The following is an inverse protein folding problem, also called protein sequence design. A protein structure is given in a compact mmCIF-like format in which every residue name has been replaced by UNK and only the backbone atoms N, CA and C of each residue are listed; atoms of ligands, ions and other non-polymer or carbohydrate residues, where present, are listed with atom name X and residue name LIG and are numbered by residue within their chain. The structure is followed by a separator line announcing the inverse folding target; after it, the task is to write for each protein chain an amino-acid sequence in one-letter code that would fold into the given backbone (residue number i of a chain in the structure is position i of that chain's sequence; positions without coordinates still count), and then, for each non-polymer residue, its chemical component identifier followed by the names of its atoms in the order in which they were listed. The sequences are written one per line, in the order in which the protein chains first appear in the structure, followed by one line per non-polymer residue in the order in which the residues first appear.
data_IF_152744069341
#
_entry.id   IF_152744069341
#
_cell.length_a   1.000
_cell.length_b   1.000
_cell.length_c   1.000
_cell.angle_alpha   90.00
_cell.angle_beta   90.00
_cell.angle_gamma   90.00
#
_symmetry.space_group_name_H-M   'P 1'
#
loop_
_entity.id
_entity.type
_entity.pdbx_description
1 polymer ?
#
# COMPACT_ATOMS: atom_id res chain seq x y z
N UNK A 1 5.68 16.01 -5.39
CA UNK A 1 6.81 15.38 -4.57
C UNK A 1 7.38 16.72 -4.25
N UNK A 2 7.24 16.82 -2.55
CA UNK A 2 8.25 18.10 -1.91
C UNK A 2 9.61 17.87 -1.42
N UNK A 3 10.55 19.13 -1.66
CA UNK A 3 11.75 19.12 -1.26
C UNK A 3 11.79 18.29 0.75
N UNK A 4 12.72 17.56 1.08
CA UNK A 4 12.66 16.60 2.30
C UNK A 4 12.46 17.90 3.49
N UNK A 5 13.19 19.27 3.86
CA UNK A 5 13.06 19.74 4.97
C UNK A 5 11.73 20.10 4.41
N UNK A 6 11.03 20.61 3.58
CA UNK A 6 8.84 21.20 3.66
C UNK A 6 8.74 20.28 3.66
N UNK A 7 8.41 18.43 3.33
CA UNK A 7 7.86 17.30 3.58
C UNK A 7 8.13 17.51 5.39
N UNK A 8 8.93 16.95 6.04
CA UNK A 8 9.77 17.19 7.34
C UNK A 8 8.53 18.53 8.05
N UNK A 9 8.34 19.57 7.59
CA UNK A 9 7.68 21.05 7.99
C UNK A 9 6.02 20.37 8.44
N UNK A 10 6.13 20.12 7.26
CA UNK A 10 4.59 20.00 6.62
C UNK A 10 4.27 18.72 7.46
N UNK A 11 4.83 17.42 7.56
CA UNK A 11 4.61 16.33 8.34
C UNK A 11 3.90 16.67 9.91
N UNK A 12 5.43 17.76 10.64
CA UNK A 12 5.47 17.56 12.11
C UNK A 12 4.46 18.27 12.21
N UNK A 13 3.89 18.92 11.52
CA UNK A 13 2.33 19.69 11.65
C UNK A 13 1.21 19.34 11.94
N UNK A 14 1.57 17.81 10.86
CA UNK A 14 0.24 17.15 10.70
C UNK A 14 -0.11 16.07 11.85
N UNK A 15 1.72 15.91 12.40
CA UNK A 15 2.01 15.05 13.62
C UNK A 15 1.06 15.44 15.00
N UNK A 16 1.32 16.94 14.67
CA UNK A 16 1.40 17.67 16.20
C UNK A 16 -0.48 17.90 16.09
N UNK A 17 -1.25 17.63 15.10
CA UNK A 17 -2.52 17.70 15.25
C UNK A 17 -3.23 16.28 15.16
N UNK A 18 -2.61 15.36 15.04
CA UNK A 18 -2.63 13.79 14.85
C UNK A 18 -3.18 13.28 16.25
N UNK A 19 -1.84 13.59 16.77
CA UNK A 19 -1.60 12.89 18.29
C UNK A 19 -1.80 13.88 19.27
N UNK A 20 -2.95 15.26 19.44
CA UNK A 20 -3.88 15.92 19.81
C UNK A 20 -5.52 14.81 19.64
N UNK A 21 -5.46 14.47 19.01
CA UNK A 21 -6.55 13.54 19.03
C UNK A 21 -6.76 12.31 18.75
N UNK A 22 -5.34 12.00 19.40
CA UNK A 22 -5.39 10.15 19.53
C UNK A 22 -4.97 9.63 18.36
N UNK A 23 -4.74 9.88 17.33
CA UNK A 23 -4.68 8.86 15.80
C UNK A 23 -3.37 8.94 15.90
N UNK A 24 -3.16 7.88 15.31
CA UNK A 24 -1.62 7.61 14.49
C UNK A 24 -1.31 8.18 13.41
N UNK A 25 -0.20 8.23 12.81
CA UNK A 25 0.40 8.94 11.56
C UNK A 25 0.66 8.29 10.28
N UNK A 26 1.19 8.37 9.29
CA UNK A 26 1.69 7.90 8.06
C UNK A 26 2.61 8.76 7.32
N UNK A 27 3.46 8.84 6.38
CA UNK A 27 4.10 9.94 5.69
C UNK A 27 4.87 9.10 4.87
N UNK A 28 5.16 9.65 4.42
CA UNK A 28 6.00 9.13 3.18
C UNK A 28 7.34 9.56 2.55
N UNK A 29 8.27 9.25 1.95
CA UNK A 29 9.62 9.67 1.42
C UNK A 29 9.86 8.95 -0.09
N UNK A 30 10.47 9.40 -0.79
CA UNK A 30 11.03 8.79 -2.41
C UNK A 30 9.95 9.01 -2.95
N UNK A 31 9.96 8.58 -4.19
CA UNK A 31 8.69 8.76 -5.24
C UNK A 31 8.80 7.83 -5.63
N UNK A 32 7.33 7.16 -5.84
CA UNK A 32 6.87 5.87 -6.21
C UNK A 32 6.39 6.24 -8.06
N UNK A 33 6.54 5.00 -8.62
CA UNK A 33 5.91 5.00 -9.62
C UNK A 33 4.53 5.74 -9.80
N UNK A 34 3.97 6.35 -10.77
CA UNK A 34 2.83 7.03 -10.80
C UNK A 34 1.90 6.62 -11.52
N UNK A 35 2.21 6.21 -12.94
CA UNK A 35 0.86 6.01 -13.30
C UNK A 35 1.51 4.61 -14.34
N UNK A 36 0.64 3.52 -14.40
CA UNK A 36 0.87 2.08 -15.19
C UNK A 36 1.75 1.00 -15.12
N UNK A 37 2.83 1.35 -13.91
CA UNK A 37 3.47 0.84 -13.36
C UNK A 37 4.83 0.96 -14.30
N UNK A 38 5.16 2.33 -14.58
CA UNK A 38 6.41 2.54 -14.98
C UNK A 38 7.30 2.40 -13.50
N UNK A 39 8.59 1.80 -13.80
CA UNK A 39 9.49 1.99 -12.54
C UNK A 39 9.68 3.43 -12.75
N UNK A 40 9.75 3.80 -11.13
CA UNK A 40 10.62 5.25 -10.73
C UNK A 40 12.30 4.90 -10.97
N UNK A 41 12.74 5.97 -11.32
CA UNK A 41 14.03 5.45 -11.75
C UNK A 41 14.70 5.79 -10.07
N UNK A 42 15.68 4.38 -9.66
CA UNK A 42 16.56 4.00 -8.70
C UNK A 42 16.97 5.26 -7.96
N UNK A 43 17.15 6.39 -8.83
CA UNK A 43 17.53 7.45 -7.75
C UNK A 43 16.65 8.54 -7.22
N UNK A 44 15.45 7.68 -7.36
CA UNK A 44 14.04 8.13 -6.41
C UNK A 44 13.50 7.22 -5.55
N UNK A 45 14.31 6.20 -5.42
CA UNK A 45 13.86 4.82 -4.43
C UNK A 45 14.13 5.70 -2.99
N UNK A 46 13.61 5.67 -1.44
CA UNK A 46 14.05 5.94 -0.26
C UNK A 46 15.74 5.54 -0.27
N UNK A 47 16.33 6.82 0.57
CA UNK A 47 17.77 7.05 0.96
C UNK A 47 17.33 6.60 2.65
N UNK A 48 18.03 5.68 3.18
CA UNK A 48 17.80 5.12 4.65
C UNK A 48 18.12 6.51 5.30
N UNK A 49 19.21 6.91 4.69
CA UNK A 49 19.69 8.29 5.98
C UNK A 49 18.61 9.52 6.20
N UNK A 50 18.13 9.65 5.06
CA UNK A 50 16.65 10.10 4.41
C UNK A 50 15.99 9.87 5.46
N UNK A 51 15.51 9.14 5.60
CA UNK A 51 14.16 8.35 6.21
C UNK A 51 14.54 8.23 7.76
N UNK A 52 16.00 8.17 8.03
CA UNK A 52 15.82 8.01 9.87
C UNK A 52 15.68 10.01 10.21
N UNK A 53 16.27 10.26 9.28
CA UNK A 53 15.70 11.87 9.49
C UNK A 53 14.62 12.32 9.73
N UNK A 54 13.95 12.19 8.91
CA UNK A 54 12.60 12.55 8.63
C UNK A 54 11.89 12.11 9.87
N UNK A 55 12.26 10.59 10.15
CA UNK A 55 11.51 9.84 11.66
C UNK A 55 12.25 10.73 12.61
N UNK A 56 12.99 10.95 12.48
CA UNK A 56 13.47 11.35 14.14
C UNK A 56 12.47 13.09 14.15
N UNK A 57 13.05 13.73 13.21
CA UNK A 57 12.22 15.11 13.10
C UNK A 57 10.56 15.14 13.21
N UNK A 58 9.57 14.41 12.60
CA UNK A 58 8.41 14.25 12.56
C UNK A 58 8.06 13.66 13.69
N UNK A 59 8.47 12.67 14.08
CA UNK A 59 7.61 11.52 14.79
C UNK A 59 6.74 10.93 14.91
N UNK A 60 6.73 10.72 13.48
CA UNK A 60 5.53 9.52 12.51
C UNK A 60 5.49 8.26 13.04
N UNK A 61 4.37 7.47 13.20
CA UNK A 61 4.14 6.18 13.88
C UNK A 61 4.64 5.57 12.61
N UNK A 62 3.95 5.65 11.43
CA UNK A 62 4.79 5.00 10.44
C UNK A 62 5.69 5.29 8.88
N UNK A 63 6.48 5.17 8.24
CA UNK A 63 6.87 5.22 7.07
C UNK A 63 6.43 4.42 6.23
N UNK A 64 5.98 5.12 4.84
CA UNK A 64 5.87 4.60 3.36
C UNK A 64 7.54 5.14 2.32
N UNK A 65 7.63 3.86 2.78
CA UNK A 65 9.44 3.67 1.71
C UNK A 65 9.11 3.45 0.08
N UNK A 66 9.63 3.52 -1.03
CA UNK A 66 9.64 3.88 -2.47
C UNK A 66 10.97 2.73 -2.36
N UNK A 67 10.87 1.51 -2.70
CA UNK A 67 11.72 0.69 -2.84
C UNK A 67 11.61 -0.48 -4.52
N UNK A 68 11.55 0.56 -5.60
CA UNK A 68 10.78 0.10 -6.60
C UNK A 68 9.37 -0.41 -6.73
N UNK A 69 8.25 0.16 -5.82
CA UNK A 69 6.94 -0.59 -6.02
C UNK A 69 6.87 1.22 -6.73
N UNK A 70 5.07 0.61 -7.26
CA UNK A 70 4.27 1.55 -8.19
C UNK A 70 2.78 1.28 -7.82
N UNK A 71 2.10 2.35 -7.77
CA UNK A 71 0.91 2.54 -8.09
C UNK A 71 0.18 1.81 -9.61
N UNK A 72 -0.96 1.25 -9.75
CA UNK A 72 -1.43 1.00 -10.58
C UNK A 72 -0.98 -0.49 -11.26
N UNK A 73 -1.07 -1.22 -12.78
CA UNK A 73 -0.91 -2.67 -12.64
C UNK A 73 0.73 -2.20 -13.12
N UNK A 74 1.40 -3.17 -12.98
CA UNK A 74 2.95 -3.31 -13.41
C UNK A 74 2.90 -3.55 -14.97
N UNK A 75 3.17 -3.01 -15.39
CA UNK A 75 3.49 -4.06 -17.09
C UNK A 75 4.62 -4.47 -17.17
N UNK A 76 5.68 -4.69 -16.80
CA UNK A 76 6.16 -6.00 -16.33
C UNK A 76 6.63 -5.91 -14.58
N UNK A 77 6.47 -7.36 -14.26
CA UNK A 77 7.55 -7.75 -12.95
C UNK A 77 8.18 -6.62 -12.33
N UNK A 78 7.58 -6.05 -11.65
CA UNK A 78 8.45 -5.04 -10.77
C UNK A 78 9.40 -5.75 -9.42
N UNK A 79 11.16 -5.21 -9.69
CA UNK A 79 11.57 -5.65 -8.69
C UNK A 79 11.78 -4.97 -7.73
N UNK A 80 11.29 -5.06 -6.46
CA UNK A 80 11.67 -4.48 -4.94
C UNK A 80 13.28 -4.75 -4.68
N UNK A 81 13.63 -3.69 -4.18
CA UNK A 81 14.98 -3.34 -3.51
C UNK A 81 15.18 -3.56 -2.14
N UNK A 82 14.90 -5.20 -2.04
CA UNK A 82 15.03 -5.59 -0.36
C UNK A 82 16.03 -5.44 -0.05
N UNK A 83 17.60 -5.12 -0.36
CA UNK A 83 18.80 -4.95 0.22
C UNK A 83 17.92 -3.49 1.00
N UNK A 84 17.84 -2.75 -0.01
CA UNK A 84 17.49 -1.59 0.54
C UNK A 84 16.64 -0.98 2.12
N UNK A 85 15.26 -1.80 1.42
CA UNK A 85 14.31 -2.22 2.55
C UNK A 85 15.33 -2.70 3.72
N UNK A 86 15.56 -3.86 3.99
CA UNK A 86 16.82 -4.23 5.18
C UNK A 86 17.67 -3.22 6.26
N UNK A 87 18.09 -2.32 4.77
CA UNK A 87 18.91 -0.96 5.13
C UNK A 87 18.06 -0.19 5.98
N UNK A 88 17.26 0.47 5.29
CA UNK A 88 15.98 1.60 6.01
C UNK A 88 15.06 0.68 7.64
N UNK A 89 14.86 -0.43 7.32
CA UNK A 89 14.55 -1.18 8.47
C UNK A 89 15.40 -0.99 9.74
N UNK A 90 16.88 -1.02 9.52
CA UNK A 90 17.83 -1.17 10.49
C UNK A 90 17.91 0.34 10.75
N UNK A 91 17.58 1.41 10.12
CA UNK A 91 18.03 2.65 10.22
C UNK A 91 16.45 3.45 11.09
N UNK A 92 15.74 3.20 10.79
CA UNK A 92 14.36 3.81 11.87
C UNK A 92 13.29 2.80 12.57
N UNK A 93 13.03 3.42 13.83
CA UNK A 93 12.18 2.78 14.71
C UNK A 93 10.68 3.09 14.69
N UNK A 94 10.31 2.95 13.62
CA UNK A 94 8.83 3.03 13.32
C UNK A 94 8.41 1.72 11.91
N UNK A 95 6.89 1.37 12.42
CA UNK A 95 6.36 1.11 11.07
C UNK A 95 6.39 1.43 9.72
N UNK A 96 7.01 -0.02 9.12
CA UNK A 96 6.99 0.46 8.06
C UNK A 96 5.68 -0.05 7.15
N UNK A 97 6.10 0.95 5.25
CA UNK A 97 5.07 0.63 4.98
C UNK A 97 4.62 0.57 3.54
N UNK A 98 4.06 -0.73 2.81
CA UNK A 98 4.33 -0.50 1.77
C UNK A 98 3.31 0.03 0.70
N UNK A 99 3.35 0.80 -0.01
CA UNK A 99 2.19 1.14 -0.96
C UNK A 99 2.67 0.55 -2.27
N UNK A 100 1.45 0.56 -3.44
CA UNK A 100 1.68 -0.16 -4.51
C UNK A 100 1.68 -1.44 -4.65
N UNK A 101 0.53 -2.25 -3.30
CA UNK A 101 1.07 -3.94 -3.07
C UNK A 101 0.22 -4.43 -4.47
N UNK A 102 -0.36 -3.79 -5.05
CA UNK A 102 -1.41 -4.71 -6.65
C UNK A 102 -0.77 -5.61 -7.94
N UNK A 103 -0.28 -6.46 -7.86
CA UNK A 103 -0.06 -6.90 -8.49
C UNK A 103 1.49 -7.03 -8.66
N UNK A 104 1.71 -7.00 -7.08
CA UNK A 104 3.45 -7.78 -6.95
C UNK A 104 2.79 -8.93 -6.30
N UNK A 105 4.52 -9.72 -6.79
CA UNK A 105 4.22 -11.50 -6.73
C UNK A 105 3.72 -11.52 -4.76
N UNK A 106 3.34 -12.74 -4.52
CA UNK A 106 2.96 -12.78 -3.12
C UNK A 106 4.33 -13.19 -2.13
N UNK A 107 5.24 -14.21 -3.45
CA UNK A 107 6.59 -14.18 -2.68
C UNK A 107 7.52 -13.12 -2.00
N UNK A 108 7.22 -11.62 -3.07
CA UNK A 108 8.21 -10.50 -2.77
C UNK A 108 7.32 -9.79 -2.02
N UNK A 109 6.10 -9.96 -1.54
CA UNK A 109 5.29 -9.59 -0.59
C UNK A 109 5.76 -9.73 0.73
N UNK A 110 5.82 -11.38 0.67
CA UNK A 110 6.24 -11.84 1.65
C UNK A 110 7.76 -11.34 2.29
N UNK A 111 8.33 -11.75 1.57
CA UNK A 111 9.66 -11.39 1.72
C UNK A 111 10.18 -10.13 2.36
N UNK A 112 9.03 -8.92 1.77
CA UNK A 112 9.23 -7.32 2.41
C UNK A 112 8.72 -7.28 3.88
N UNK A 113 8.11 -8.02 4.25
CA UNK A 113 6.88 -7.99 5.37
C UNK A 113 8.02 -9.05 6.48
N UNK A 114 8.58 -9.88 5.95
CA UNK A 114 9.66 -10.61 7.31
C UNK A 114 11.07 -9.87 7.26
N UNK A 115 11.19 -8.68 6.35
CA UNK A 115 12.04 -7.49 6.57
C UNK A 115 11.82 -6.63 7.50
N UNK A 116 10.29 -6.32 7.27
CA UNK A 116 10.12 -5.37 8.49
C UNK A 116 8.48 -4.68 7.62
N UNK A 117 7.99 -4.90 6.69
CA UNK A 117 7.01 -4.01 6.22
C UNK A 117 5.72 -5.11 6.87
N UNK A 118 5.10 -3.86 7.58
CA UNK A 118 3.93 -4.25 8.28
C UNK A 118 2.40 -3.86 7.95
N UNK A 119 2.31 -2.83 7.19
CA UNK A 119 1.14 -2.28 6.26
C UNK A 119 1.48 -2.58 4.83
N UNK A 120 0.48 -3.18 3.80
CA UNK A 120 0.62 -2.91 2.63
C UNK A 120 -0.82 -2.34 2.02
N UNK A 121 -0.53 -1.54 0.65
CA UNK A 121 -1.50 -1.05 0.40
C UNK A 121 -1.66 -1.77 -1.05
N UNK A 122 -3.43 -2.34 -1.14
CA UNK A 122 -3.48 -2.70 -2.06
C UNK A 122 -4.88 -2.28 -2.61
N UNK A 123 -4.69 -1.71 -3.97
CA UNK A 123 -5.98 -0.65 -3.97
C UNK A 123 -6.44 -1.45 -5.68
N UNK A 124 -5.83 -1.58 -6.66
CA UNK A 124 -7.13 -1.77 -7.91
C UNK A 124 -6.91 -3.06 -8.32
N UNK A 125 -6.45 -4.49 -7.70
CA UNK A 125 -6.96 -5.66 -7.54
C UNK A 125 -8.02 -5.57 -7.28
N UNK A 126 -8.27 -5.64 -5.66
CA UNK A 126 -9.86 -5.26 -4.70
C UNK A 126 -10.72 -4.46 -5.61
N UNK A 127 -10.66 -3.91 -6.38
CA UNK A 127 -11.45 -2.68 -7.83
C UNK A 127 -11.94 -3.56 -8.48
N UNK A 128 -10.77 -3.97 -9.34
CA UNK A 128 -11.27 -4.65 -10.35
C UNK A 128 -12.02 -6.10 -10.63
N UNK A 129 -11.58 -6.68 -9.29
CA UNK A 129 -12.74 -8.27 -8.88
C UNK A 129 -14.07 -8.01 -8.27
N UNK A 130 -14.64 -6.42 -7.86
CA UNK A 130 -15.50 -6.16 -7.60
C UNK A 130 -16.36 -5.72 -9.18
N UNK A 131 -15.69 -5.14 -9.93
CA UNK A 131 -16.33 -4.26 -10.93
C UNK A 131 -16.49 -5.82 -12.24
N UNK A 132 -15.94 -6.77 -12.28
CA UNK A 132 -15.60 -8.14 -13.02
C UNK A 132 -16.96 -8.95 -12.37
N UNK A 133 -17.18 -9.12 -11.39
CA UNK A 133 -18.58 -9.63 -10.22
C UNK A 133 -19.81 -8.63 -11.03
N UNK A 134 -19.77 -7.39 -10.63
CA UNK A 134 -21.15 -6.28 -11.17
C UNK A 134 -21.08 -6.50 -12.94
N UNK A 135 -20.06 -6.94 -13.46
CA UNK A 135 -20.67 -6.59 -14.71
C UNK A 135 -21.35 -8.03 -15.08
N UNK A 136 -20.57 -9.50 -14.50
CA UNK A 136 -21.51 -10.47 -14.51
C UNK A 136 -22.71 -10.74 -14.22
N UNK A 137 -22.33 -9.92 -13.15
CA UNK A 137 -23.85 -9.85 -13.00
C UNK A 137 -25.21 -9.36 -13.75
N UNK A 138 -24.89 -8.06 -14.36
CA UNK A 138 -25.20 -7.40 -14.86
C UNK A 138 -26.05 -7.90 -16.26
N UNK A 139 -24.44 -8.91 -16.87
CA UNK A 139 -25.06 -9.70 -18.11
C UNK A 139 -25.70 -11.03 -17.73
N UNK A 140 -26.10 -11.39 -16.72
CA UNK A 140 -27.27 -12.26 -16.21
C UNK A 140 -28.38 -11.80 -15.65
N UNK A 141 -28.55 -10.82 -15.24
CA UNK A 141 -29.87 -9.86 -14.52
C UNK A 141 -30.85 -10.24 -15.71
N UNK A 142 -32.00 -10.90 -15.27
CA UNK A 142 -33.27 -11.18 -16.33
C UNK A 142 -33.69 -9.15 -16.02
N UNK A 143 -33.91 -9.25 -17.68
CA UNK A 143 -34.24 -7.86 -18.20
C UNK A 143 -35.40 -6.77 -17.50
N UNK A 144 -36.12 -7.79 -16.79
CA UNK A 144 -37.56 -7.16 -15.98
C UNK A 144 -37.02 -6.58 -14.64
N UNK A 145 -35.89 -7.09 -13.86
CA UNK A 145 -35.29 -6.89 -12.59
C UNK A 145 -35.48 -5.72 -12.71
N UNK A 146 -36.07 -5.08 -11.28
CA UNK A 146 -35.67 -3.71 -11.29
C UNK A 146 -35.53 -3.00 -9.98
N UNK A 147 -34.37 -4.21 -9.10
CA UNK A 147 -34.11 -4.15 -7.39
C UNK A 147 -32.71 -4.08 -7.98
N UNK A 148 -31.96 -2.98 -7.54
CA UNK A 148 -30.02 -3.03 -7.56
C UNK A 148 -29.68 -3.74 -6.67
N UNK A 149 -30.10 -4.16 -5.33
CA UNK A 149 -29.64 -4.93 -4.19
C UNK A 149 -29.18 -6.28 -5.21
N UNK A 150 -30.17 -6.71 -5.98
CA UNK A 150 -29.99 -7.60 -6.66
C UNK A 150 -28.27 -7.52 -7.44
N UNK A 151 -27.82 -6.99 -7.75
CA UNK A 151 -26.73 -6.57 -8.93
C UNK A 151 -25.51 -7.28 -7.82
N UNK A 152 -25.29 -6.35 -6.40
CA UNK A 152 -23.87 -6.28 -5.76
C UNK A 152 -23.36 -8.01 -4.89
N UNK A 153 -24.53 -8.60 -4.92
CA UNK A 153 -24.39 -9.85 -3.78
C UNK A 153 -23.20 -10.68 -4.34
N UNK A 154 -22.83 -11.00 -5.84
CA UNK A 154 -21.74 -11.42 -6.67
C UNK A 154 -20.45 -10.77 -6.45
N UNK A 155 -20.65 -9.24 -6.47
CA UNK A 155 -19.35 -8.60 -6.44
C UNK A 155 -18.80 -8.72 -5.28
N UNK A 156 -19.52 -8.45 -4.67
CA UNK A 156 -19.33 -8.48 -2.29
C UNK A 156 -18.70 -9.42 -2.55
N UNK A 157 -19.41 -10.89 -2.48
CA UNK A 157 -18.84 -12.64 -2.87
C UNK A 157 -17.69 -12.10 -3.05
N UNK A 158 -17.08 -12.37 -4.32
CA UNK A 158 -15.88 -12.08 -4.68
C UNK A 158 -14.76 -10.98 -4.10
N UNK A 159 -14.96 -10.11 -3.94
CA UNK A 159 -14.19 -8.56 -3.39
C UNK A 159 -14.09 -9.10 -1.97
N UNK A 160 -14.69 -10.02 -1.34
CA UNK A 160 -14.68 -11.07 -0.17
C UNK A 160 -13.71 -11.88 0.03
N UNK A 161 -13.97 -12.77 -0.91
CA UNK A 161 -13.00 -13.81 -1.73
C UNK A 161 -11.55 -13.64 -1.47
N UNK A 162 -11.17 -12.12 -2.76
CA UNK A 162 -10.29 -11.53 -2.65
C UNK A 162 -9.25 -11.14 -1.43
N UNK A 163 -9.92 -10.46 -0.79
CA UNK A 163 -9.90 -9.97 0.80
C UNK A 163 -9.08 -10.83 1.31
N UNK A 164 -9.94 -12.11 1.82
CA UNK A 164 -9.46 -12.98 2.41
C UNK A 164 -7.96 -14.37 2.03
N UNK A 165 -8.12 -14.46 0.41
CA UNK A 165 -7.22 -14.66 -0.09
C UNK A 165 -5.48 -13.60 0.06
N UNK A 166 -5.87 -11.76 0.18
CA UNK A 166 -4.96 -11.40 0.56
C UNK A 166 -3.86 -11.22 1.75
N UNK A 167 -5.04 -11.82 2.71
CA UNK A 167 -4.56 -11.51 4.36
C UNK A 167 -4.26 -12.77 4.39
N UNK A 168 -3.91 -14.30 3.58
CA UNK A 168 -3.13 -14.94 3.75
C UNK A 168 -1.65 -14.87 3.56
N UNK A 169 -1.71 -14.20 2.44
CA UNK A 169 -0.25 -13.63 1.40
C UNK A 169 0.18 -12.78 2.89
N UNK A 170 -0.47 -11.88 3.12
CA UNK A 170 0.44 -10.52 3.86
C UNK A 170 0.22 -11.47 5.72
N UNK A 171 0.02 -12.86 5.84
CA UNK A 171 0.25 -13.27 7.21
C UNK A 171 -0.94 -12.64 7.95
N UNK A 172 -1.53 -12.24 8.05
CA UNK A 172 -2.71 -11.66 9.09
C UNK A 172 -3.69 -12.17 9.19
N UNK A 173 -4.07 -13.27 8.92
CA UNK A 173 -5.01 -14.72 9.01
C UNK A 173 -5.21 -14.86 10.36
N UNK A 174 -5.76 -14.81 11.43
CA UNK A 174 -5.73 -15.92 12.60
C UNK A 174 -5.10 -14.63 13.70
N UNK A 175 -4.41 -13.14 13.43
CA UNK A 175 -4.13 -12.15 14.41
C UNK A 175 -4.85 -11.30 15.16
N UNK A 176 -6.04 -11.61 14.96
CA UNK A 176 -7.13 -10.34 15.35
C UNK A 176 -6.91 -10.93 16.97
N UNK A 177 -7.02 -10.30 18.27
CA UNK A 177 -6.72 -10.47 19.54
C UNK A 177 -8.35 -11.20 20.23
#
# INVERSE_FOLDING_TARGET
HLPLKENISLTSRAVEIARKAGVSTEAEIGILGEEYGSEPDEALYTDPEEAKRFVQETGVDALAVSIGNAHGYYKKEPKLDLDRLALIQSTVDVLLVLHGGSGLPPEDIQTAIEIGITKVNIGVEPRSVFMDGLRQSLLELDKNEKFPHKIYPRAIELHMKYVQEKMNVLRSTGKAP
#
